data_IF_586531866322
#
_entry.id   IF_586531866322
#
_cell.length_a   1.000
_cell.length_b   1.000
_cell.length_c   1.000
_cell.angle_alpha   90.00
_cell.angle_beta   90.00
_cell.angle_gamma   90.00
#
_symmetry.space_group_name_H-M   'P 1'
#
loop_
_entity.id
_entity.type
_entity.pdbx_description
1 polymer ?
#
# COMPACT_ATOMS: atom_id res chain seq x y z
N UNK A 1 -78.31 -17.19 -4.65
CA UNK A 1 -76.98 -17.69 -4.61
C UNK A 1 -75.76 -16.96 -4.95
N UNK A 2 -75.37 -15.92 -4.02
CA UNK A 2 -73.94 -14.94 -4.33
C UNK A 2 -72.74 -15.22 -4.58
N UNK A 3 -71.80 -15.53 -5.23
CA UNK A 3 -70.47 -15.58 -5.39
C UNK A 3 -69.53 -15.00 -5.01
N UNK A 4 -68.54 -15.76 -3.80
CA UNK A 4 -68.09 -15.08 -3.55
C UNK A 4 -66.66 -14.49 -4.15
N UNK A 5 -66.10 -13.51 -4.22
CA UNK A 5 -64.91 -13.08 -4.96
C UNK A 5 -63.94 -12.93 -4.22
N UNK A 6 -62.89 -13.54 -4.34
CA UNK A 6 -61.80 -13.42 -2.99
C UNK A 6 -60.93 -12.26 -3.63
N UNK A 7 -61.26 -11.17 -2.98
CA UNK A 7 -59.92 -10.24 -3.65
C UNK A 7 -58.62 -10.46 -3.05
N UNK A 8 -57.53 -10.56 -3.75
CA UNK A 8 -56.21 -10.85 -3.85
C UNK A 8 -55.75 -9.60 -3.22
N UNK A 9 -55.49 -9.36 -1.93
CA UNK A 9 -54.76 -8.18 -1.97
C UNK A 9 -53.37 -8.15 -2.66
N UNK A 10 -53.18 -7.18 -2.83
CA UNK A 10 -51.91 -6.95 -3.70
C UNK A 10 -51.04 -6.32 -2.52
N UNK A 11 -50.21 -7.34 -1.66
CA UNK A 11 -49.40 -6.89 -1.17
C UNK A 11 -48.19 -5.52 -1.87
N UNK A 12 -48.01 -4.64 -1.15
CA UNK A 12 -47.04 -3.50 -1.79
C UNK A 12 -46.10 -4.05 -1.60
N UNK A 13 -45.02 -4.73 -2.76
CA UNK A 13 -43.83 -4.84 -2.48
C UNK A 13 -43.38 -2.81 -2.06
N UNK A 14 -42.57 -3.76 -1.01
CA UNK A 14 -42.27 -2.23 -0.39
C UNK A 14 -40.67 -2.11 -0.87
N UNK A 15 -40.36 -1.33 -1.64
CA UNK A 15 -39.19 -1.11 -2.17
C UNK A 15 -37.69 -1.37 -1.05
N UNK A 16 -36.91 -2.29 -1.18
CA UNK A 16 -35.89 -2.99 0.06
C UNK A 16 -35.01 -1.32 0.03
N UNK A 17 -35.24 -1.07 1.29
CA UNK A 17 -34.08 0.00 1.46
C UNK A 17 -32.96 -0.83 1.55
N UNK A 18 -31.54 -0.63 0.02
CA UNK A 18 -30.71 -0.92 0.21
C UNK A 18 -30.41 -0.40 1.63
N UNK A 19 -30.15 -1.57 2.66
CA UNK A 19 -29.44 -1.22 4.13
C UNK A 19 -28.02 -0.91 3.65
N UNK A 20 -27.36 0.90 3.87
CA UNK A 20 -26.61 1.35 3.91
C UNK A 20 -25.67 0.23 4.87
N UNK A 21 -24.66 0.26 3.85
CA UNK A 21 -23.30 -0.80 4.21
C UNK A 21 -22.97 -0.43 5.77
N UNK A 22 -22.80 -0.81 7.02
CA UNK A 22 -22.18 -0.64 8.24
C UNK A 22 -20.78 0.36 8.30
N UNK A 23 -20.61 1.04 8.94
CA UNK A 23 -19.42 1.43 8.91
C UNK A 23 -18.39 1.00 9.90
N UNK A 24 -17.45 1.02 9.32
CA UNK A 24 -15.99 -0.02 9.84
C UNK A 24 -15.22 1.07 10.29
N UNK A 25 -13.77 0.78 10.72
CA UNK A 25 -13.05 0.99 11.33
C UNK A 25 -12.02 2.02 10.04
N UNK A 26 -11.56 2.98 10.77
CA UNK A 26 -10.56 3.83 9.67
C UNK A 26 -9.39 3.23 9.43
N UNK A 27 -9.07 2.31 7.80
CA UNK A 27 -7.82 2.21 7.42
C UNK A 27 -6.41 2.90 8.43
N UNK A 28 -5.91 1.48 8.68
CA UNK A 28 -4.58 2.36 9.25
C UNK A 28 -3.79 3.20 8.21
N UNK A 29 -2.95 4.26 9.41
CA UNK A 29 -2.02 4.77 8.37
C UNK A 29 -1.19 3.89 7.19
N UNK A 30 -1.16 4.12 5.85
CA UNK A 30 -0.14 3.27 5.32
C UNK A 30 -0.96 2.73 4.51
N UNK A 31 -1.97 1.48 4.69
CA UNK A 31 -3.33 0.98 4.31
C UNK A 31 -3.49 1.01 2.96
N UNK A 32 -2.72 0.39 1.70
CA UNK A 32 -3.50 1.00 0.45
C UNK A 32 -4.80 0.35 0.30
N UNK A 33 -5.49 0.37 -0.28
CA UNK A 33 -7.04 -0.38 -0.71
C UNK A 33 -6.65 -0.38 -2.81
N UNK A 34 -6.02 -1.07 -3.10
CA UNK A 34 -6.15 -1.43 -4.86
C UNK A 34 -8.23 -1.72 -4.87
N UNK A 35 -8.25 -0.94 -6.11
CA UNK A 35 -9.22 -0.94 -6.69
C UNK A 35 -9.46 -1.49 -8.55
N UNK A 36 -7.99 -1.57 -8.74
CA UNK A 36 -7.52 -1.43 -10.16
C UNK A 36 -5.97 -2.35 -9.92
N UNK A 37 -5.96 -3.61 -9.68
CA UNK A 37 -4.76 -4.67 -9.09
C UNK A 37 -4.26 -4.89 -10.44
N UNK A 38 -5.00 -5.05 -11.52
CA UNK A 38 -4.32 -5.53 -12.88
C UNK A 38 -3.85 -4.40 -13.24
N UNK A 39 -4.30 -3.44 -12.94
CA UNK A 39 -3.09 -2.10 -13.60
C UNK A 39 -2.32 -1.35 -13.22
N UNK A 40 -2.07 -1.77 -11.38
CA UNK A 40 -1.46 -1.17 -10.35
C UNK A 40 0.19 -2.59 -10.46
N UNK A 41 -0.35 -4.05 -10.77
CA UNK A 41 0.31 -4.96 -10.95
C UNK A 41 1.03 -5.20 -12.32
N UNK A 42 0.50 -4.48 -13.21
CA UNK A 42 0.73 -5.38 -14.99
C UNK A 42 2.25 -5.13 -14.83
N UNK A 43 2.63 -6.17 -15.25
CA UNK A 43 4.37 -6.08 -15.81
C UNK A 43 4.70 -5.47 -16.77
N UNK A 44 6.21 -5.09 -16.47
CA UNK A 44 6.58 -3.98 -17.70
C UNK A 44 6.29 -2.72 -17.54
N UNK A 45 4.99 -2.52 -16.42
CA UNK A 45 5.21 -0.85 -15.88
C UNK A 45 6.10 -0.66 -15.09
N UNK A 46 6.64 0.47 -15.33
CA UNK A 46 7.90 1.47 -14.68
C UNK A 46 6.80 2.44 -13.93
N UNK A 47 7.28 2.00 -12.47
CA UNK A 47 6.54 2.58 -11.33
C UNK A 47 7.64 3.81 -10.82
N UNK A 48 6.99 4.79 -9.77
CA UNK A 48 7.60 5.57 -9.50
C UNK A 48 7.15 5.71 -7.77
N UNK A 49 7.77 6.59 -7.29
CA UNK A 49 7.50 6.78 -5.53
C UNK A 49 6.56 7.60 -5.49
N UNK A 50 5.38 7.86 -5.01
CA UNK A 50 4.59 8.78 -4.17
C UNK A 50 4.27 9.18 -2.93
N UNK A 51 4.89 9.74 -2.69
CA UNK A 51 4.87 10.46 -1.10
C UNK A 51 3.78 11.44 -0.51
N UNK A 52 3.00 10.65 0.44
CA UNK A 52 1.95 11.88 0.78
C UNK A 52 2.54 11.98 1.85
N UNK A 53 2.66 13.36 2.17
CA UNK A 53 2.92 13.97 3.48
C UNK A 53 1.45 15.04 4.30
N UNK A 54 1.20 14.44 4.88
CA UNK A 54 0.10 14.73 6.19
C UNK A 54 0.47 16.08 6.65
N UNK A 55 0.45 17.46 6.71
CA UNK A 55 0.93 18.06 7.67
C UNK A 55 -0.31 18.73 8.39
N UNK A 56 -1.69 18.09 8.15
CA UNK A 56 -2.89 18.30 8.89
C UNK A 56 -3.01 17.49 9.86
N UNK A 57 -3.63 18.03 11.09
CA UNK A 57 -4.42 17.23 12.75
C UNK A 57 -5.36 16.01 11.89
N UNK A 58 -6.02 16.33 10.74
CA UNK A 58 -6.84 15.36 10.50
C UNK A 58 -6.20 14.30 9.97
N UNK A 59 -7.15 13.26 9.89
CA UNK A 59 -6.55 11.56 8.94
C UNK A 59 -7.36 12.28 7.84
N UNK A 60 -6.56 11.63 7.02
CA UNK A 60 -6.64 11.83 4.91
C UNK A 60 -7.09 10.53 4.34
N UNK A 61 -8.03 9.70 3.43
CA UNK A 61 -7.74 8.79 2.58
C UNK A 61 -7.75 9.37 1.13
N UNK A 62 -6.83 9.31 0.63
CA UNK A 62 -6.04 9.90 -0.74
C UNK A 62 -6.59 8.67 -1.60
N UNK A 63 -7.41 8.93 -2.40
CA UNK A 63 -8.24 7.80 -3.94
C UNK A 63 -7.27 8.35 -4.86
N UNK A 64 -6.66 7.81 -5.41
CA UNK A 64 -5.81 7.89 -6.74
C UNK A 64 -6.68 7.11 -7.66
N UNK A 65 -6.91 8.45 -8.73
CA UNK A 65 -7.63 8.07 -10.08
C UNK A 65 -7.38 8.23 -11.01
N UNK A 66 -7.27 7.37 -12.38
CA UNK A 66 -6.68 7.89 -13.98
C UNK A 66 -7.30 9.22 -13.76
N UNK A 67 -6.34 9.31 -15.14
CA UNK A 67 -6.53 11.31 -15.02
C UNK A 67 -7.97 11.60 -15.55
N UNK A 68 -9.00 10.58 -16.17
CA UNK A 68 -10.34 10.99 -16.23
C UNK A 68 -11.43 11.25 -15.47
N UNK A 69 -10.53 10.92 -14.06
CA UNK A 69 -11.37 10.78 -12.69
C UNK A 69 -12.56 9.67 -12.41
N UNK A 70 -12.66 9.03 -13.87
CA UNK A 70 -13.82 7.78 -13.77
C UNK A 70 -13.78 6.51 -12.87
N UNK A 71 -12.47 6.37 -12.65
CA UNK A 71 -11.80 5.10 -12.35
C UNK A 71 -10.94 5.24 -10.83
N UNK A 72 -11.36 4.74 -9.89
CA UNK A 72 -10.48 4.15 -8.46
C UNK A 72 -9.14 3.60 -9.29
N UNK A 73 -7.75 3.73 -8.72
CA UNK A 73 -6.81 2.89 -8.98
C UNK A 73 -6.60 2.68 -7.49
N UNK A 74 -6.42 3.53 -6.49
CA UNK A 74 -5.90 3.15 -5.49
C UNK A 74 -6.66 3.91 -4.34
N UNK A 75 -7.08 3.40 -3.22
CA UNK A 75 -6.84 4.64 -2.16
C UNK A 75 -6.14 4.22 -0.81
N UNK A 76 -5.30 5.46 -0.14
CA UNK A 76 -4.56 4.97 0.66
C UNK A 76 -4.76 6.12 1.98
N UNK A 77 -4.88 5.28 3.31
CA UNK A 77 -5.07 5.89 4.60
C UNK A 77 -3.98 6.51 4.58
N UNK A 78 -3.86 8.05 5.10
CA UNK A 78 -2.74 8.92 5.53
C UNK A 78 -3.30 9.39 7.42
N UNK A 79 -2.45 9.15 8.34
CA UNK A 79 -2.99 9.97 9.72
C UNK A 79 -2.53 11.19 10.14
N UNK A 80 -3.13 11.72 10.78
CA UNK A 80 -2.48 12.89 11.18
C UNK A 80 -1.23 13.55 11.39
N UNK A 81 -0.72 14.27 10.83
CA UNK A 81 0.95 14.14 10.89
C UNK A 81 1.96 13.49 10.45
N UNK A 82 1.36 12.42 9.11
CA UNK A 82 2.12 11.54 8.83
C UNK A 82 2.54 11.67 7.69
N UNK A 83 3.32 10.56 6.92
CA UNK A 83 3.74 10.69 5.46
C UNK A 83 3.71 9.49 5.07
N UNK A 84 3.26 9.24 3.85
CA UNK A 84 3.05 7.04 3.81
C UNK A 84 3.30 7.67 2.13
N UNK A 85 4.36 6.57 1.73
CA UNK A 85 4.49 6.47 -0.20
C UNK A 85 4.05 5.38 -0.42
N UNK A 86 3.58 5.08 -1.42
CA UNK A 86 3.11 3.95 -2.32
C UNK A 86 3.86 4.62 -3.96
N UNK A 87 4.18 2.91 -4.30
CA UNK A 87 4.92 3.18 -6.24
C UNK A 87 3.23 3.24 -7.07
N UNK A 88 3.32 3.86 -7.51
CA UNK A 88 2.27 3.82 -8.78
C UNK A 88 3.21 3.79 -9.84
N UNK A 89 2.46 3.31 -11.40
CA UNK A 89 2.82 3.14 -12.00
C UNK A 89 2.94 4.83 -13.26
N UNK A 90 4.16 4.66 -13.98
CA UNK A 90 4.04 5.89 -14.82
C UNK A 90 3.04 6.42 -14.85
N UNK A 91 2.11 7.84 -15.18
CA UNK A 91 1.45 7.67 -15.50
C UNK A 91 0.63 9.50 -14.82
N UNK A 92 -0.33 10.38 -15.61
CA UNK A 92 -0.66 10.95 -15.02
C UNK A 92 -2.48 10.50 -14.12
N UNK A 93 -2.75 10.91 -13.40
CA UNK A 93 -3.56 10.42 -12.06
C UNK A 93 -4.47 12.07 -11.64
N UNK A 94 -6.06 11.52 -11.77
CA UNK A 94 -6.29 12.41 -10.47
C UNK A 94 -6.56 12.03 -9.15
N UNK A 95 -6.71 13.24 -8.18
CA UNK A 95 -6.46 12.70 -6.64
C UNK A 95 -7.80 13.60 -6.44
N UNK A 96 -8.56 12.10 -5.08
CA UNK A 96 -9.63 12.91 -4.57
C UNK A 96 -9.12 13.01 -2.78
N UNK A 97 -9.18 13.47 -2.24
CA UNK A 97 -9.41 13.69 -0.68
C UNK A 97 -10.66 13.45 0.51
N UNK A 98 -10.88 12.47 0.98
CA UNK A 98 -12.18 12.46 1.91
C UNK A 98 -11.17 12.87 3.47
N UNK A 99 -11.10 13.82 3.88
CA UNK A 99 -11.01 14.60 5.29
C UNK A 99 -11.93 14.49 6.31
N UNK A 100 -11.64 14.24 7.56
CA UNK A 100 -12.66 14.66 8.40
C UNK A 100 -12.33 13.72 9.80
N UNK A 101 -13.18 13.98 10.78
CA UNK A 101 -12.70 12.67 12.12
C UNK A 101 -13.70 11.28 12.63
N UNK A 102 -15.01 11.17 11.98
CA UNK A 102 -15.91 10.40 11.80
C UNK A 102 -15.87 9.30 10.70
N UNK A 103 -14.87 8.60 10.82
CA UNK A 103 -15.04 7.45 9.37
C UNK A 103 -15.93 6.76 9.27
N UNK A 104 -16.78 6.05 8.16
CA UNK A 104 -17.68 5.01 7.97
C UNK A 104 -17.42 4.21 6.91
N UNK A 105 -16.93 4.65 5.66
CA UNK A 105 -16.47 3.91 5.29
C UNK A 105 -16.31 4.17 3.62
N UNK A 106 -15.58 3.61 2.68
CA UNK A 106 -15.57 4.22 1.18
C UNK A 106 -16.16 4.24 0.51
N UNK A 107 -17.51 4.04 0.78
CA UNK A 107 -18.81 4.91 -0.03
C UNK A 107 -18.94 5.61 0.61
N UNK A 108 -19.12 6.36 2.01
CA UNK A 108 -19.39 7.33 2.78
C UNK A 108 -18.47 8.19 3.26
N UNK A 109 -17.57 7.68 3.13
CA UNK A 109 -16.49 8.42 3.71
C UNK A 109 -16.09 8.99 5.33
N UNK A 110 -15.81 9.98 5.60
CA UNK A 110 -16.13 10.87 6.49
C UNK A 110 -17.82 11.29 6.86
N UNK A 111 -18.39 10.99 8.03
CA UNK A 111 -19.43 11.68 8.40
C UNK A 111 -19.98 12.85 8.57
N UNK A 112 -18.77 13.74 9.09
CA UNK A 112 -18.47 14.82 9.54
C UNK A 112 -17.25 15.85 8.54
N UNK A 113 -17.01 15.04 7.32
CA UNK A 113 -15.74 15.36 6.12
C UNK A 113 -16.13 15.98 4.79
N UNK A 114 -15.22 16.10 4.28
CA UNK A 114 -15.37 16.34 2.94
C UNK A 114 -14.96 16.13 1.98
N UNK A 115 -15.25 15.74 0.43
CA UNK A 115 -14.78 15.03 -0.25
C UNK A 115 -14.17 16.13 -1.01
N UNK A 116 -12.51 15.88 -1.12
CA UNK A 116 -12.61 17.18 -2.04
C UNK A 116 -11.54 16.77 -3.60
N UNK A 117 -11.68 17.17 -4.54
CA UNK A 117 -11.55 17.20 -6.01
C UNK A 117 -10.36 17.55 -5.90
N UNK A 118 -8.98 16.97 -5.79
CA UNK A 118 -8.08 17.91 -6.16
C UNK A 118 -7.60 18.60 -7.68
N UNK A 119 -7.48 20.14 -7.29
CA UNK A 119 -7.32 20.66 -9.00
C UNK A 119 -5.69 19.80 -9.61
N UNK A 120 -5.95 20.01 -11.14
CA UNK A 120 -4.63 19.46 -11.72
C UNK A 120 -4.20 18.25 -11.84
N UNK A 121 -3.53 17.70 -12.30
CA UNK A 121 -3.39 16.16 -11.92
C UNK A 121 -1.86 15.96 -11.33
N UNK A 122 -1.42 14.70 -10.77
CA UNK A 122 -0.50 13.91 -9.89
C UNK A 122 0.06 13.33 -10.84
N UNK A 123 0.80 13.69 -11.66
CA UNK A 123 1.95 13.37 -12.51
C UNK A 123 3.02 12.06 -12.11
N UNK A 124 3.07 11.31 -11.93
CA UNK A 124 3.95 9.91 -11.96
C UNK A 124 4.59 10.19 -12.89
N UNK A 125 6.35 10.53 -12.72
CA UNK A 125 7.29 10.48 -13.75
C UNK A 125 8.37 9.24 -13.49
N UNK A 126 9.58 8.89 -14.35
CA UNK A 126 10.65 8.54 -13.95
C UNK A 126 11.67 9.50 -13.11
N UNK A 127 12.46 8.45 -12.28
CA UNK A 127 13.80 9.07 -11.82
C UNK A 127 12.94 10.34 -10.80
N UNK A 128 11.86 10.72 -10.76
CA UNK A 128 11.57 11.30 -9.86
C UNK A 128 10.07 11.41 -8.80
N UNK A 129 10.64 12.07 -7.44
CA UNK A 129 9.56 11.03 -6.11
C UNK A 129 8.36 12.34 -6.53
N UNK A 130 7.06 12.22 -6.53
CA UNK A 130 6.25 13.44 -6.65
C UNK A 130 5.86 13.38 -5.06
N UNK A 131 5.89 14.05 -4.57
CA UNK A 131 5.47 14.47 -3.09
C UNK A 131 4.09 15.41 -3.37
N UNK A 132 2.99 14.78 -2.62
CA UNK A 132 1.73 15.68 -2.31
C UNK A 132 1.73 16.06 -0.99
N UNK A 133 1.80 17.02 -1.13
CA UNK A 133 1.72 18.08 0.32
C UNK A 133 0.42 18.54 0.78
N UNK A 134 -0.46 17.73 1.91
CA UNK A 134 -1.74 18.02 2.37
C UNK A 134 -1.48 19.21 3.55
N UNK A 135 -1.85 19.97 3.53
CA UNK A 135 -2.12 21.33 4.43
C UNK A 135 -3.38 22.06 4.45
N UNK A 136 -3.43 22.56 6.11
CA UNK A 136 -4.93 23.52 6.36
C UNK A 136 -4.29 24.53 5.42
N UNK A 137 -5.40 25.47 4.89
CA UNK A 137 -5.89 26.96 4.62
C UNK A 137 -6.57 27.24 5.54
N UNK A 138 -7.36 26.70 6.63
CA UNK A 138 -8.28 26.93 7.59
C UNK A 138 -8.84 26.06 8.63
N UNK A 139 -9.61 26.04 9.14
CA UNK A 139 -10.01 25.35 10.60
C UNK A 139 -10.54 24.43 10.10
N UNK A 140 -11.60 24.65 8.79
CA UNK A 140 -12.67 23.23 8.45
C UNK A 140 -12.21 22.64 7.70
N UNK A 141 -12.50 20.73 7.42
CA UNK A 141 -11.84 20.03 7.01
C UNK A 141 -12.11 20.04 5.13
N UNK A 142 -13.14 21.37 4.79
CA UNK A 142 -12.91 21.80 3.43
C UNK A 142 -12.18 22.93 3.33
N UNK A 143 -11.17 23.72 4.28
CA UNK A 143 -9.75 23.97 3.99
C UNK A 143 -8.54 23.63 3.54
N UNK A 144 -8.52 21.97 3.55
CA UNK A 144 -7.24 21.08 3.44
C UNK A 144 -7.12 21.77 1.66
N UNK A 145 -6.06 21.71 1.47
CA UNK A 145 -5.64 21.47 0.03
C UNK A 145 -4.13 20.68 -0.09
N UNK A 146 -4.27 20.54 -1.10
CA UNK A 146 -3.08 19.84 -1.76
C UNK A 146 -1.97 20.48 -3.06
N UNK A 147 -1.23 20.54 -2.45
CA UNK A 147 -0.02 20.83 -3.65
C UNK A 147 0.60 19.28 -4.22
N UNK A 148 1.34 19.63 -5.46
CA UNK A 148 2.35 18.45 -5.56
C UNK A 148 3.92 19.13 -5.84
N UNK A 149 4.59 18.70 -5.67
CA UNK A 149 5.86 18.73 -5.67
C UNK A 149 7.05 18.19 -6.35
N UNK A 150 7.81 18.18 -7.14
CA UNK A 150 8.56 17.16 -7.57
C UNK A 150 9.80 17.24 -6.69
N UNK A 151 10.26 16.24 -5.96
CA UNK A 151 11.69 15.90 -5.60
C UNK A 151 12.23 15.53 -6.30
N UNK A 152 13.86 15.69 -6.68
CA UNK A 152 14.40 15.05 -7.48
C UNK A 152 14.74 13.47 -6.29
N UNK A 153 14.23 12.24 -6.42
CA UNK A 153 14.16 10.91 -6.12
C UNK A 153 16.05 11.28 -5.78
N UNK A 154 16.52 11.67 -4.66
CA UNK A 154 18.14 11.31 -4.59
C UNK A 154 18.33 10.12 -4.99
N UNK A 155 19.26 10.38 -6.11
CA UNK A 155 19.23 8.82 -7.04
C UNK A 155 20.00 8.54 -5.93
N UNK A 156 19.15 6.81 -5.56
CA UNK A 156 19.95 6.28 -4.49
C UNK A 156 20.84 5.95 -5.71
N UNK A 157 22.03 5.93 -5.39
CA UNK A 157 23.32 5.57 -6.19
C UNK A 157 22.60 4.83 -7.02
N UNK A 158 22.78 5.23 -8.68
CA UNK A 158 22.61 3.72 -9.77
C UNK A 158 23.14 2.30 -8.79
N UNK A 159 22.34 1.20 -8.57
CA UNK A 159 22.69 0.33 -7.61
C UNK A 159 23.49 -0.17 -8.85
N UNK A 160 24.80 -0.95 -8.47
CA UNK A 160 25.74 -1.51 -9.33
C UNK A 160 25.30 -2.85 -9.22
N UNK A 161 24.11 -2.61 -10.42
CA UNK A 161 23.17 -4.31 -10.64
C UNK A 161 23.99 -4.80 -11.97
N UNK A 162 24.64 -6.01 -12.05
CA UNK A 162 24.76 -6.62 -12.93
C UNK A 162 23.82 -7.51 -13.39
N UNK A 163 23.32 -7.13 -14.96
CA UNK A 163 21.73 -7.56 -15.09
C UNK A 163 21.88 -9.03 -15.57
N UNK A 164 20.88 -9.83 -14.60
CA UNK A 164 20.49 -11.10 -14.71
C UNK A 164 19.20 -11.05 -14.49
N UNK A 165 18.26 -12.38 -14.76
CA UNK A 165 16.80 -12.66 -14.26
C UNK A 165 17.35 -13.69 -12.79
N UNK A 166 16.90 -13.72 -11.97
CA UNK A 166 17.05 -14.72 -11.03
C UNK A 166 15.61 -15.73 -11.39
N UNK A 167 16.29 -16.73 -11.15
CA UNK A 167 15.22 -18.11 -11.28
C UNK A 167 14.91 -19.03 -10.15
N UNK A 168 14.10 -19.21 -9.29
CA UNK A 168 13.85 -20.13 -8.70
C UNK A 168 12.59 -21.40 -8.56
N UNK A 169 12.92 -22.52 -8.41
CA UNK A 169 11.85 -23.49 -8.37
C UNK A 169 11.05 -23.37 -6.51
N UNK A 170 10.12 -23.81 -7.27
CA UNK A 170 9.12 -23.70 -6.10
C UNK A 170 9.23 -25.14 -5.19
N UNK A 171 9.54 -24.63 -3.50
CA UNK A 171 9.99 -25.74 -2.75
C UNK A 171 9.05 -25.57 -1.25
N UNK A 172 8.37 -26.94 -1.30
CA UNK A 172 7.37 -26.92 -0.27
C UNK A 172 6.60 -26.23 -0.26
N UNK A 173 6.21 -25.51 -1.41
CA UNK A 173 4.31 -24.84 -1.32
C UNK A 173 5.06 -23.43 -1.51
N UNK A 174 6.26 -22.76 -1.57
CA UNK A 174 6.69 -21.71 -1.11
C UNK A 174 8.12 -21.29 -2.42
N UNK A 175 8.47 -19.73 -2.65
CA UNK A 175 9.86 -20.10 -3.08
C UNK A 175 10.78 -19.40 -2.32
N UNK A 176 12.13 -20.21 -2.39
CA UNK A 176 13.47 -19.33 -1.35
C UNK A 176 14.06 -18.94 -2.11
N UNK A 177 14.71 -17.74 -1.38
CA UNK A 177 16.07 -17.58 -1.92
C UNK A 177 16.99 -16.80 -1.09
N UNK A 178 18.60 -17.29 -1.16
CA UNK A 178 19.38 -17.13 -0.15
C UNK A 178 19.84 -15.33 -0.39
N UNK A 179 20.05 -14.53 0.55
CA UNK A 179 20.21 -13.27 0.74
C UNK A 179 20.85 -12.94 1.76
N UNK A 180 21.27 -11.20 2.18
CA UNK A 180 21.44 -11.23 3.30
C UNK A 180 20.77 -10.00 3.67
N UNK A 181 20.60 -9.24 4.76
CA UNK A 181 20.34 -8.70 5.23
C UNK A 181 21.59 -7.62 6.04
N UNK A 182 21.69 -6.55 6.09
CA UNK A 182 23.11 -6.30 5.76
C UNK A 182 24.12 -7.21 5.48
N UNK A 183 25.32 -7.43 6.43
CA UNK A 183 26.17 -8.61 6.28
C UNK A 183 25.76 -10.14 7.16
N UNK A 184 23.98 -10.56 7.50
CA UNK A 184 23.72 -11.06 7.82
C UNK A 184 23.24 -12.05 6.95
N UNK A 185 23.69 -13.44 6.89
CA UNK A 185 22.76 -14.33 5.66
C UNK A 185 21.48 -14.96 6.17
N UNK A 186 20.65 -14.92 5.03
CA UNK A 186 19.13 -14.80 5.50
C UNK A 186 18.87 -16.37 4.43
N UNK A 187 17.61 -16.55 4.39
CA UNK A 187 17.05 -17.54 3.51
C UNK A 187 15.92 -16.66 3.39
N UNK A 188 15.42 -15.78 2.55
CA UNK A 188 14.17 -15.38 1.70
C UNK A 188 13.35 -16.64 1.87
N UNK A 189 11.60 -16.38 1.99
CA UNK A 189 10.87 -16.80 1.39
C UNK A 189 10.40 -15.25 0.56
N UNK A 190 9.91 -16.20 -0.33
CA UNK A 190 9.11 -14.45 -1.25
C UNK A 190 7.89 -14.98 -0.95
N UNK A 191 7.11 -13.50 -0.37
CA UNK A 191 5.68 -13.63 -0.47
C UNK A 191 5.41 -12.07 -0.92
N UNK A 192 4.82 -12.06 -1.60
CA UNK A 192 3.68 -11.04 -2.65
C UNK A 192 2.25 -10.59 -1.72
N UNK A 193 2.19 -11.29 -0.82
CA UNK A 193 1.18 -11.09 0.05
C UNK A 193 1.31 -10.15 1.47
N UNK A 194 2.84 -10.14 1.64
CA UNK A 194 3.42 -9.72 2.85
C UNK A 194 3.71 -7.90 2.16
N UNK A 195 3.28 -6.82 2.80
CA UNK A 195 3.19 -5.43 2.23
C UNK A 195 4.87 -5.28 2.80
N UNK A 196 5.23 -5.73 3.74
CA UNK A 196 6.97 -5.27 3.87
C UNK A 196 7.23 -6.58 4.24
N UNK A 197 9.15 -6.29 4.01
CA UNK A 197 9.78 -7.44 4.57
C UNK A 197 9.80 -7.66 5.55
N UNK A 198 10.15 -9.06 6.07
CA UNK A 198 9.65 -9.12 7.81
C UNK A 198 10.71 -10.40 7.52
N UNK A 199 11.68 -10.52 9.23
CA UNK A 199 12.94 -11.04 9.68
C UNK A 199 12.14 -11.21 11.16
N UNK A 200 12.96 -12.37 11.74
CA UNK A 200 12.60 -12.69 13.06
C UNK A 200 13.44 -11.53 14.24
N UNK A 201 12.90 -11.62 15.61
CA UNK A 201 13.94 -10.92 16.16
C UNK A 201 15.51 -11.79 16.64
N UNK A 202 15.26 -12.51 16.25
CA UNK A 202 17.18 -13.70 16.59
C UNK A 202 17.52 -12.21 15.47
N UNK A 203 17.87 -12.74 14.14
CA UNK A 203 18.13 -11.40 12.93
C UNK A 203 18.09 -9.99 13.57
N UNK A 204 16.95 -9.36 13.63
CA UNK A 204 17.77 -8.43 14.24
C UNK A 204 18.59 -8.03 15.33
N UNK A 205 18.42 -9.17 16.60
CA UNK A 205 19.66 -8.63 17.21
C UNK A 205 20.83 -8.97 17.14
N UNK A 206 20.82 -9.86 15.83
CA UNK A 206 22.23 -10.21 15.67
C UNK A 206 22.68 -9.41 14.35
N UNK A 207 22.20 -8.06 14.25
CA UNK A 207 22.42 -6.83 13.56
C UNK A 207 22.69 -5.98 14.27
N UNK A 208 22.34 -6.16 15.38
CA UNK A 208 21.97 -5.15 16.48
C UNK A 208 21.62 -3.97 16.19
N UNK A 209 20.17 -4.10 15.66
CA UNK A 209 19.18 -3.27 15.38
C UNK A 209 18.64 -2.82 17.15
N UNK A 210 19.46 -1.82 17.49
CA UNK A 210 18.92 -0.89 18.16
C UNK A 210 17.54 0.43 18.61
N UNK A 211 17.15 0.39 17.25
CA UNK A 211 16.10 1.90 16.92
C UNK A 211 15.01 0.80 16.54
N UNK A 212 14.19 0.83 17.03
CA UNK A 212 12.92 0.40 16.27
C UNK A 212 11.37 0.94 16.83
N UNK A 213 10.26 1.58 15.46
CA UNK A 213 9.46 2.01 16.32
C UNK A 213 8.45 0.98 16.11
N UNK A 214 7.34 0.29 17.13
CA UNK A 214 6.64 -0.05 17.58
C UNK A 214 5.42 -0.37 16.43
N UNK A 215 5.01 -0.92 15.97
CA UNK A 215 3.54 -1.22 14.73
C UNK A 215 3.07 -2.60 15.03
N UNK A 216 1.51 -2.35 15.18
CA UNK A 216 0.40 -3.60 15.02
C UNK A 216 1.06 -4.00 13.16
N UNK A 217 0.85 -5.34 13.39
CA UNK A 217 0.64 -6.26 11.82
C UNK A 217 -0.82 -7.14 11.80
N UNK A 218 -1.07 -7.38 10.65
CA UNK A 218 -2.18 -7.89 10.92
C UNK A 218 -1.47 -9.17 9.63
N UNK A 219 -1.28 -10.61 10.47
CA UNK A 219 -0.77 -11.88 9.87
C UNK A 219 -2.23 -12.97 9.99
N UNK A 220 -1.76 -13.98 9.14
CA UNK A 220 -2.68 -14.92 8.93
C UNK A 220 -3.13 -15.69 10.40
N UNK A 221 -1.79 -15.40 11.32
CA UNK A 221 -2.01 -15.93 12.40
C UNK A 221 -2.98 -15.39 13.29
N UNK A 222 -3.05 -13.67 12.65
CA UNK A 222 -4.04 -12.56 13.71
C UNK A 222 -3.01 -11.44 13.77
N UNK A 223 -3.03 -10.15 14.92
CA UNK A 223 -2.88 -9.13 14.93
C UNK A 223 -1.80 -9.69 15.83
N UNK A 224 -0.37 -9.18 16.02
CA UNK A 224 1.22 -9.17 16.23
C UNK A 224 1.46 -7.76 16.36
N UNK A 225 1.69 -7.34 17.80
CA UNK A 225 2.81 -6.11 17.59
C UNK A 225 4.41 -6.58 17.80
N UNK A 226 5.20 -5.94 16.42
CA UNK A 226 6.40 -5.83 16.03
C UNK A 226 7.31 -4.30 16.02
N UNK A 227 7.75 -4.23 15.13
CA UNK A 227 8.33 -3.01 14.90
C UNK A 227 9.20 -2.98 13.88
N UNK A 228 9.23 -1.31 13.20
CA UNK A 228 9.86 -1.27 11.87
C UNK A 228 11.20 -0.75 12.17
N UNK A 229 12.25 -1.00 12.05
CA UNK A 229 13.45 -0.15 11.76
C UNK A 229 14.34 -0.14 10.48
N UNK A 230 15.04 0.88 10.17
CA UNK A 230 15.76 1.08 9.01
C UNK A 230 17.30 -0.09 9.04
N UNK A 231 17.45 -0.55 7.63
CA UNK A 231 18.85 -1.63 8.04
C UNK A 231 19.55 -0.79 6.48
N UNK A 232 21.03 -1.09 6.36
CA UNK A 232 21.77 -0.30 5.07
C UNK A 232 21.29 -0.70 3.66
N UNK A 233 21.16 -2.19 3.83
CA UNK A 233 20.96 -2.80 2.21
C UNK A 233 20.48 -4.32 2.49
N UNK A 234 19.30 -4.84 1.59
CA UNK A 234 19.59 -6.31 1.70
C UNK A 234 19.84 -6.52 0.21
N UNK A 235 20.00 -7.34 -0.05
CA UNK A 235 20.81 -8.97 -1.20
C UNK A 235 20.02 -9.89 -1.15
N UNK A 236 20.03 -10.42 -2.50
CA UNK A 236 19.26 -11.53 -2.93
C UNK A 236 19.29 -11.86 -4.41
N UNK A 237 20.23 -12.84 -4.75
CA UNK A 237 20.55 -13.97 -6.07
C UNK A 237 21.88 -12.67 -6.58
N UNK A 238 21.61 -12.25 -7.64
CA UNK A 238 21.89 -10.95 -8.47
C UNK A 238 21.64 -9.56 -7.46
N UNK A 239 20.64 -9.24 -7.40
CA UNK A 239 19.81 -8.21 -6.66
C UNK A 239 20.67 -7.21 -5.34
N UNK A 240 20.64 -5.80 -5.07
CA UNK A 240 20.69 -5.45 -4.21
C UNK A 240 19.78 -4.22 -3.76
N UNK A 241 19.22 -3.94 -2.80
CA UNK A 241 19.04 -2.91 -2.65
C UNK A 241 19.00 -1.88 -1.31
N UNK A 242 19.18 -0.85 -1.25
CA UNK A 242 19.85 0.01 0.18
C UNK A 242 18.66 1.09 0.28
N UNK A 243 18.99 1.45 1.68
CA UNK A 243 18.07 1.91 2.53
C UNK A 243 16.78 1.68 2.89
N UNK A 244 16.32 0.16 3.81
CA UNK A 244 15.47 -0.63 3.67
C UNK A 244 14.71 -0.28 4.95
N UNK A 245 13.44 -0.22 4.71
CA UNK A 245 12.85 -0.53 5.93
C UNK A 245 12.36 -1.97 6.44
N UNK A 246 12.69 -2.67 7.32
CA UNK A 246 12.54 -3.53 7.26
C UNK A 246 11.13 -4.15 8.85
N UNK A 247 10.37 -4.90 8.82
CA UNK A 247 9.62 -5.16 9.66
C UNK A 247 10.21 -6.53 10.77
N UNK A 248 9.89 -6.36 12.45
CA UNK A 248 10.96 -7.28 13.12
C UNK A 248 9.48 -7.53 13.79
N UNK A 249 8.78 -9.14 13.89
CA UNK A 249 7.84 -9.94 14.33
C UNK A 249 8.40 -10.82 15.55
N UNK A 250 8.18 -10.87 16.46
CA UNK A 250 8.67 -11.43 17.85
C UNK A 250 8.39 -13.16 18.10
N UNK A 251 7.46 -13.14 17.43
CA UNK A 251 7.20 -14.91 17.26
C UNK A 251 7.23 -15.27 15.69
N UNK A 252 7.37 -14.60 15.14
CA UNK A 252 7.88 -15.32 13.60
C UNK A 252 9.54 -15.57 13.51
N UNK A 253 9.99 -17.11 12.76
CA UNK A 253 10.94 -17.44 12.50
C UNK A 253 11.11 -17.62 11.02
N UNK A 254 12.78 -16.83 10.61
CA UNK A 254 12.64 -16.31 9.10
C UNK A 254 12.81 -15.81 8.68
N UNK A 255 12.69 -15.23 7.43
CA UNK A 255 12.69 -13.83 6.31
C UNK A 255 11.72 -14.23 5.41
N UNK A 256 10.87 -12.80 5.19
CA UNK A 256 10.37 -12.84 4.14
C UNK A 256 10.68 -11.68 3.71
N UNK A 257 10.56 -12.10 2.00
CA UNK A 257 10.33 -11.10 0.77
C UNK A 257 9.80 -10.35 0.57
N UNK A 258 8.78 -9.14 1.14
CA UNK A 258 7.74 -8.39 0.70
C UNK A 258 7.86 -7.32 -0.30
N UNK A 259 6.07 -6.91 -0.79
CA UNK A 259 6.22 -6.18 -1.40
C UNK A 259 6.64 -4.96 -2.09
N UNK A 260 7.05 -4.55 -0.20
CA UNK A 260 8.34 -3.04 -0.73
C UNK A 260 9.65 -3.36 -1.11
N UNK A 261 10.14 -4.69 -1.69
CA UNK A 261 11.38 -4.73 -2.32
C UNK A 261 10.81 -5.44 -3.35
N UNK A 262 10.06 -7.12 -3.48
CA UNK A 262 9.77 -7.78 -5.16
C UNK A 262 8.74 -6.23 -5.87
N UNK A 263 8.17 -5.50 -5.39
CA UNK A 263 7.26 -4.44 -6.07
C UNK A 263 8.56 -3.59 -7.20
N UNK A 264 9.42 -3.80 -7.12
CA UNK A 264 10.96 -2.78 -7.70
C UNK A 264 11.29 -3.90 -8.82
N UNK A 265 10.64 -5.03 -8.60
CA UNK A 265 11.07 -6.34 -9.89
C UNK A 265 10.03 -6.46 -10.79
N UNK A 266 10.42 -7.10 -11.62
CA UNK A 266 9.56 -7.40 -13.00
C UNK A 266 9.54 -9.37 -12.15
N UNK A 267 8.55 -9.41 -11.42
CA UNK A 267 8.11 -11.19 -11.29
C UNK A 267 7.19 -12.00 -12.76
N UNK A 268 7.59 -13.12 -12.90
CA UNK A 268 6.88 -13.93 -13.80
C UNK A 268 6.79 -15.40 -12.88
N UNK A 269 5.97 -15.81 -13.34
CA UNK A 269 5.54 -17.24 -12.52
C UNK A 269 4.89 -18.06 -13.91
N UNK A 270 5.53 -19.02 -14.25
CA UNK A 270 5.12 -20.32 -15.05
C UNK A 270 5.11 -21.30 -14.34
N UNK A 271 4.43 -22.04 -13.79
CA UNK A 271 4.15 -23.42 -13.15
C UNK A 271 4.57 -23.35 -11.45
N UNK A 272 6.16 -24.14 -11.77
CA UNK A 272 6.75 -24.17 -10.43
C UNK A 272 7.94 -23.30 -10.54
N UNK A 273 7.96 -22.46 -11.40
CA UNK A 273 9.51 -21.30 -11.88
C UNK A 273 8.81 -20.10 -11.34
N UNK A 274 9.21 -19.59 -10.83
CA UNK A 274 9.53 -18.17 -10.48
C UNK A 274 10.80 -17.15 -11.16
N UNK A 275 10.05 -16.48 -11.70
CA UNK A 275 11.34 -15.29 -12.17
C UNK A 275 11.82 -14.08 -12.05
N UNK A 276 12.60 -13.30 -11.47
CA UNK A 276 12.73 -12.26 -10.72
C UNK A 276 13.66 -11.42 -11.91
N UNK A 277 13.47 -10.40 -12.09
CA UNK A 277 13.97 -9.67 -13.34
C UNK A 277 14.19 -7.93 -12.97
N UNK A 278 14.89 -6.88 -13.61
CA UNK A 278 14.82 -5.55 -13.09
C UNK A 278 13.68 -5.36 -14.55
#
# INVERSE_FOLDING_TARGET
MKAIFLALALIPFFCNDLLAAPCTPLPETGMGIEYDPGFLHRTGLIRSRVSFENRDNLPVIAIVQNNAGNRRIMAVAIGPSRNVSVNLPIAEYSLVLLVGNRWCNMDSGFLDGKRIDVPGSLAVEEENTTRVLLHATGPSPEDLAASFEKSPSTVIARDEISGGALLLQQENGGYFVNGHVNRIPVLFQVDTGASLTVISRETADRLGMIDCEPRSFRTAAGTVTGCVGDISEIDFGNFRVRYVSIAVLPNFKGALLGMDILGRFTIEQHGETLRIMR
#
